data_IF_469724070084
#
_entry.id   IF_469724070084
#
_cell.length_a   1.000
_cell.length_b   1.000
_cell.length_c   1.000
_cell.angle_alpha   90.00
_cell.angle_beta   90.00
_cell.angle_gamma   90.00
#
_symmetry.space_group_name_H-M   'P 1'
#
loop_
_entity.id
_entity.type
_entity.pdbx_description
1 polymer ?
#
# COMPACT_ATOMS: atom_id res chain seq x y z
N UNK A 1 -18.58 32.19 -2.66
CA UNK A 1 -19.34 30.94 -1.63
C UNK A 1 -20.83 30.29 -2.18
N UNK A 2 -21.12 29.59 -2.69
CA UNK A 2 -22.34 29.00 -2.93
C UNK A 2 -22.53 27.44 -2.03
N UNK A 3 -24.13 27.69 -1.11
CA UNK A 3 -24.23 26.21 -0.48
C UNK A 3 -23.89 25.37 -0.96
N UNK A 4 -23.10 24.11 -0.30
CA UNK A 4 -23.23 22.85 -0.87
C UNK A 4 -24.15 22.27 -0.33
N UNK A 5 -25.64 22.37 -1.21
CA UNK A 5 -26.85 21.77 -0.83
C UNK A 5 -26.58 20.21 -0.98
N UNK A 6 -26.60 19.45 0.23
CA UNK A 6 -26.65 18.19 -0.16
C UNK A 6 -27.84 17.27 -1.16
N UNK A 7 -27.93 16.79 -1.99
CA UNK A 7 -28.91 16.11 -2.76
C UNK A 7 -29.80 15.03 -2.05
N UNK A 8 -30.56 14.61 -2.24
CA UNK A 8 -31.26 12.87 -1.97
C UNK A 8 -31.13 11.99 -2.97
N UNK A 9 -31.14 10.81 -2.21
CA UNK A 9 -30.73 10.43 -3.44
C UNK A 9 -32.19 9.92 -4.73
N UNK A 10 -33.08 10.13 -4.08
CA UNK A 10 -34.00 10.09 -5.04
C UNK A 10 -34.22 11.37 -6.18
N UNK A 11 -33.56 12.15 -5.38
CA UNK A 11 -33.70 13.88 -6.59
C UNK A 11 -32.70 13.58 -7.47
N UNK A 12 -31.54 12.68 -6.62
CA UNK A 12 -30.08 12.75 -7.89
C UNK A 12 -30.88 11.76 -8.84
N UNK A 13 -31.75 10.43 -8.85
CA UNK A 13 -32.20 9.66 -9.41
C UNK A 13 -32.67 9.88 -10.74
N UNK A 14 -34.10 10.90 -10.05
CA UNK A 14 -34.47 12.07 -11.25
C UNK A 14 -34.42 12.97 -12.20
N UNK A 15 -32.88 13.20 -11.88
CA UNK A 15 -31.98 14.81 -12.07
C UNK A 15 -30.90 14.28 -12.97
N UNK A 16 -30.50 12.93 -12.69
CA UNK A 16 -29.59 12.60 -13.51
C UNK A 16 -28.64 13.15 -14.54
N UNK A 17 -29.33 12.82 -15.34
CA UNK A 17 -28.59 13.94 -17.16
C UNK A 17 -28.49 15.27 -16.39
N UNK A 18 -29.27 16.12 -16.04
CA UNK A 18 -28.81 17.52 -15.71
C UNK A 18 -28.00 17.41 -14.49
N UNK A 19 -27.47 16.61 -13.58
CA UNK A 19 -26.51 16.62 -12.71
C UNK A 19 -24.95 16.41 -13.05
N UNK A 20 -24.78 15.85 -14.35
CA UNK A 20 -24.09 14.95 -15.15
C UNK A 20 -23.44 16.25 -15.80
N UNK A 21 -24.19 16.89 -16.67
CA UNK A 21 -24.03 18.50 -17.59
C UNK A 21 -23.26 19.48 -16.39
N UNK A 22 -23.87 19.69 -15.74
CA UNK A 22 -23.77 20.46 -14.40
C UNK A 22 -22.58 19.80 -14.09
N UNK A 23 -22.09 18.71 -13.18
CA UNK A 23 -20.96 18.12 -13.12
C UNK A 23 -19.69 18.12 -14.04
N UNK A 24 -20.21 17.90 -15.68
CA UNK A 24 -19.00 18.44 -16.61
C UNK A 24 -18.81 19.64 -16.63
N UNK A 25 -19.74 20.99 -16.31
CA UNK A 25 -19.32 21.86 -15.96
C UNK A 25 -18.51 22.23 -14.95
N UNK A 26 -18.05 21.69 -14.04
CA UNK A 26 -16.87 22.38 -12.63
C UNK A 26 -18.08 21.88 -11.69
N UNK A 27 -19.10 21.72 -11.32
CA UNK A 27 -19.77 21.48 -10.44
C UNK A 27 -19.82 20.37 -9.22
N UNK A 28 -19.11 20.42 -8.09
CA UNK A 28 -19.46 19.23 -7.26
C UNK A 28 -20.60 19.17 -6.86
N UNK A 29 -21.52 18.26 -6.54
CA UNK A 29 -22.95 17.50 -6.10
C UNK A 29 -22.67 16.58 -5.71
N UNK A 30 -22.61 16.83 -4.23
CA UNK A 30 -23.19 15.62 -3.29
C UNK A 30 -24.39 14.85 -3.00
N UNK A 31 -24.64 13.89 -3.32
CA UNK A 31 -25.42 12.65 -3.30
C UNK A 31 -25.82 12.09 -1.98
N UNK A 32 -26.74 12.69 -1.21
CA UNK A 32 -27.24 11.99 0.46
C UNK A 32 -28.06 10.79 0.59
N UNK A 33 -28.21 10.16 1.56
CA UNK A 33 -29.18 9.33 2.02
C UNK A 33 -29.35 9.45 3.44
N UNK A 34 -31.04 10.23 3.57
CA UNK A 34 -31.37 10.15 5.26
C UNK A 34 -30.08 11.37 5.67
N UNK A 35 -29.69 12.17 5.01
CA UNK A 35 -29.16 13.25 5.65
C UNK A 35 -27.17 12.91 6.14
N UNK A 36 -26.90 11.70 5.77
CA UNK A 36 -25.51 11.26 5.59
C UNK A 36 -24.87 11.36 3.98
N UNK A 37 -23.75 11.32 3.43
CA UNK A 37 -23.29 11.53 2.21
C UNK A 37 -22.76 10.37 1.63
N UNK A 38 -24.04 9.75 0.67
CA UNK A 38 -23.12 8.86 -0.09
C UNK A 38 -22.54 8.78 -0.99
N UNK A 39 -22.73 9.90 -1.98
CA UNK A 39 -21.68 9.71 -3.22
C UNK A 39 -21.61 11.14 -3.64
N UNK A 40 -20.62 11.45 -4.35
CA UNK A 40 -20.42 12.59 -5.31
C UNK A 40 -20.27 12.37 -7.07
N UNK A 41 -21.09 13.66 -7.58
CA UNK A 41 -20.41 13.70 -8.99
C UNK A 41 -19.19 14.71 -8.98
N UNK A 42 -18.21 14.31 -9.53
CA UNK A 42 -17.25 15.16 -10.08
C UNK A 42 -16.97 15.01 -11.51
N UNK A 43 -16.31 16.19 -12.09
CA UNK A 43 -16.11 16.52 -13.65
C UNK A 43 -14.60 15.24 -14.07
N UNK A 44 -14.70 14.74 -14.61
CA UNK A 44 -13.79 13.69 -14.77
C UNK A 44 -12.48 14.82 -15.58
N UNK A 45 -12.78 15.72 -15.73
CA UNK A 45 -11.54 16.72 -16.43
C UNK A 45 -10.87 17.64 -15.44
N UNK A 46 -11.08 17.44 -13.76
CA UNK A 46 -10.72 18.12 -12.21
C UNK A 46 -9.52 17.62 -12.56
N UNK A 47 -8.70 18.73 -12.88
CA UNK A 47 -7.06 18.76 -12.95
C UNK A 47 -7.31 18.67 -11.23
N UNK A 48 -6.22 17.46 -11.18
CA UNK A 48 -6.10 17.43 -9.39
C UNK A 48 -5.33 18.49 -8.45
N UNK A 49 -5.37 19.65 -9.13
CA UNK A 49 -4.54 20.62 -8.58
C UNK A 49 -5.72 21.71 -7.73
N UNK A 50 -7.16 21.32 -7.70
CA UNK A 50 -8.20 22.56 -7.57
C UNK A 50 -8.36 21.76 -6.15
N UNK A 51 -8.15 21.17 -5.71
CA UNK A 51 -8.50 20.63 -4.17
C UNK A 51 -7.46 19.30 -3.64
N UNK A 52 -6.30 19.22 -4.02
CA UNK A 52 -4.91 17.75 -3.53
C UNK A 52 -5.49 17.46 -2.22
N UNK A 53 -5.89 17.92 -1.41
CA UNK A 53 -6.02 17.47 -0.18
C UNK A 53 -7.24 16.53 0.04
N UNK A 54 -8.19 16.20 -0.44
CA UNK A 54 -9.01 15.44 0.07
C UNK A 54 -8.94 14.37 -0.92
N UNK A 55 -8.66 14.49 -2.07
CA UNK A 55 -8.47 13.05 -3.04
C UNK A 55 -6.95 12.51 -2.76
N UNK A 56 -5.98 13.24 -2.40
CA UNK A 56 -4.87 12.37 -1.92
C UNK A 56 -4.94 11.63 -0.89
N UNK A 57 -6.01 12.12 0.30
CA UNK A 57 -6.14 11.52 1.24
C UNK A 57 -7.05 9.90 1.12
N UNK A 58 -7.75 10.23 0.68
CA UNK A 58 -8.90 9.34 -0.47
C UNK A 58 -8.00 8.09 -0.89
N UNK A 59 -7.41 8.63 -1.94
CA UNK A 59 -6.12 7.72 -2.29
C UNK A 59 -4.69 7.20 -1.84
N UNK A 60 -4.10 8.17 -0.83
CA UNK A 60 -3.11 7.67 0.42
C UNK A 60 -2.95 6.58 0.81
N UNK A 61 -2.61 5.43 0.59
CA UNK A 61 -2.47 3.78 0.99
C UNK A 61 -2.73 3.92 2.93
N UNK A 62 -2.41 5.61 3.82
CA UNK A 62 -2.67 5.49 5.09
C UNK A 62 -4.24 5.22 5.16
N UNK A 63 -5.28 5.37 4.29
CA UNK A 63 -6.57 5.35 4.63
C UNK A 63 -7.02 3.80 4.03
N UNK A 64 -6.07 3.29 3.82
CA UNK A 64 -6.35 1.91 3.01
C UNK A 64 -6.38 0.67 4.17
N UNK A 65 -5.77 1.09 5.40
CA UNK A 65 -6.18 -0.05 6.67
C UNK A 65 -7.27 -0.86 6.46
N UNK A 66 -7.56 -2.00 5.95
CA UNK A 66 -8.95 -3.17 6.23
C UNK A 66 -9.52 -2.75 5.47
N UNK A 67 -9.03 -1.93 4.38
CA UNK A 67 -9.80 -2.18 2.94
C UNK A 67 -10.10 -3.34 1.96
N UNK A 68 -9.24 -4.18 2.46
CA UNK A 68 -8.98 -5.65 1.83
C UNK A 68 -9.11 -6.60 2.88
N UNK A 69 -9.70 -6.71 4.20
CA UNK A 69 -9.80 -7.85 5.07
C UNK A 69 -10.65 -9.10 4.53
N UNK A 70 -11.15 -9.47 3.63
CA UNK A 70 -11.63 -10.16 2.97
C UNK A 70 -11.55 -10.69 1.48
N UNK A 71 -10.68 -9.99 1.30
CA UNK A 71 -9.32 -10.39 0.02
C UNK A 71 -8.66 -11.43 0.15
N UNK A 72 -7.97 -11.70 1.40
CA UNK A 72 -6.98 -12.62 1.49
C UNK A 72 -7.86 -13.87 2.48
N UNK A 73 -8.56 -13.70 2.84
CA UNK A 73 -9.08 -14.66 4.18
C UNK A 73 -9.35 -15.95 3.28
N UNK A 74 -9.85 -16.41 1.96
CA UNK A 74 -9.61 -17.30 1.36
C UNK A 74 -8.94 -18.37 1.04
N UNK A 75 -7.45 -17.52 1.41
CA UNK A 75 -6.17 -18.43 1.01
C UNK A 75 -5.38 -17.81 2.13
N UNK A 76 -5.44 -18.48 3.53
CA UNK A 76 -4.13 -18.68 4.17
C UNK A 76 -3.17 -20.00 3.24
N UNK A 77 -2.25 -19.43 2.91
CA UNK A 77 -1.41 -20.37 2.17
C UNK A 77 -1.34 -21.00 3.47
N UNK A 78 -1.14 -22.25 3.22
CA UNK A 78 -0.89 -23.59 4.24
C UNK A 78 0.50 -22.64 5.02
N UNK A 79 -0.01 -22.32 6.21
CA UNK A 79 1.40 -22.65 7.08
C UNK A 79 1.72 -23.83 7.64
N UNK A 80 2.66 -24.76 7.27
CA UNK A 80 2.85 -25.79 7.70
C UNK A 80 3.53 -25.52 8.93
N UNK A 81 2.65 -25.85 9.93
CA UNK A 81 3.45 -25.57 10.95
C UNK A 81 5.37 -26.09 10.80
N UNK A 82 5.63 -24.67 11.60
CA UNK A 82 7.05 -24.69 11.11
C UNK A 82 7.96 -26.14 11.50
N UNK A 83 8.62 -26.38 10.98
CA UNK A 83 9.63 -27.87 11.36
C UNK A 83 9.93 -27.33 12.89
N UNK A 84 10.01 -27.65 13.71
CA UNK A 84 11.18 -27.90 14.94
C UNK A 84 12.10 -27.43 15.14
N UNK A 85 12.32 -26.08 14.62
CA UNK A 85 13.62 -25.53 14.49
C UNK A 85 13.55 -24.73 15.61
N UNK A 86 13.62 -24.55 16.78
CA UNK A 86 13.76 -23.79 18.16
C UNK A 86 13.89 -22.14 17.30
N UNK A 87 12.76 -21.15 18.07
CA UNK A 87 13.33 -19.95 17.67
C UNK A 87 14.62 -19.16 17.99
N UNK A 88 15.41 -19.55 17.19
CA UNK A 88 16.88 -18.39 17.10
C UNK A 88 16.22 -17.00 17.35
N UNK A 89 15.80 -17.13 18.93
CA UNK A 89 15.42 -15.39 19.05
C UNK A 89 16.77 -14.70 19.13
N UNK A 90 16.57 -14.04 17.76
CA UNK A 90 17.72 -12.85 17.49
C UNK A 90 17.09 -11.56 18.43
N UNK A 91 17.33 -10.97 19.29
CA UNK A 91 16.85 -9.81 19.57
C UNK A 91 16.57 -8.58 18.20
N UNK A 92 15.37 -8.99 17.80
CA UNK A 92 15.30 -7.95 16.86
C UNK A 92 14.88 -6.81 17.03
N UNK A 93 16.00 -5.62 16.86
CA UNK A 93 15.64 -4.17 16.93
C UNK A 93 13.86 -3.64 16.96
N UNK A 94 13.53 -3.09 18.09
CA UNK A 94 11.99 -2.57 17.83
C UNK A 94 12.84 -1.33 16.73
N UNK A 95 11.68 -1.33 15.63
CA UNK A 95 12.11 -0.30 14.68
C UNK A 95 11.40 0.98 15.70
N UNK A 96 12.09 2.21 15.58
CA UNK A 96 11.92 3.79 16.04
C UNK A 96 12.62 4.18 14.50
N UNK A 97 10.93 4.75 13.86
CA UNK A 97 10.76 5.11 12.99
C UNK A 97 11.51 6.69 12.90
N UNK A 98 12.08 7.52 14.15
CA UNK A 98 12.73 8.51 14.70
C UNK A 98 14.47 8.26 14.29
N UNK A 99 14.63 7.03 13.71
CA UNK A 99 15.96 7.00 13.50
C UNK A 99 16.11 6.99 12.28
N UNK A 100 15.06 6.82 11.12
CA UNK A 100 14.91 7.14 9.91
C UNK A 100 15.35 9.13 9.67
N UNK A 101 16.24 9.29 8.87
CA UNK A 101 16.99 10.97 8.44
C UNK A 101 15.53 10.71 7.75
N UNK A 102 15.61 12.00 7.56
CA UNK A 102 14.31 12.49 6.49
C UNK A 102 14.46 12.33 5.20
N UNK A 103 13.70 11.78 4.20
CA UNK A 103 14.04 11.89 3.01
C UNK A 103 14.34 10.71 2.79
N UNK A 104 14.93 9.32 3.66
CA UNK A 104 15.05 8.17 3.53
C UNK A 104 13.98 7.09 3.23
N UNK A 105 14.55 6.32 2.03
CA UNK A 105 13.55 5.23 1.47
C UNK A 105 13.33 4.10 2.08
N UNK A 106 12.11 4.05 2.08
CA UNK A 106 11.72 2.62 3.06
C UNK A 106 11.05 1.64 2.32
N UNK A 107 11.84 0.24 1.93
CA UNK A 107 11.26 -0.63 0.66
C UNK A 107 9.98 -1.23 2.20
N UNK A 108 9.06 -1.73 1.09
CA UNK A 108 8.13 -2.78 1.59
C UNK A 108 7.88 -3.72 0.56
N UNK A 109 7.81 -5.24 1.61
CA UNK A 109 7.75 -6.10 0.39
C UNK A 109 5.77 -6.35 0.23
N UNK A 110 5.59 -7.40 -0.28
CA UNK A 110 4.37 -7.71 -1.02
C UNK A 110 3.85 -7.97 0.33
N UNK A 111 4.16 -9.06 1.51
CA UNK A 111 3.83 -9.03 2.48
C UNK A 111 3.39 -8.46 3.70
N UNK A 112 4.03 -7.45 3.61
CA UNK A 112 3.80 -6.23 5.11
C UNK A 112 2.61 -4.94 4.09
N UNK A 113 2.73 -5.07 2.97
CA UNK A 113 1.47 -4.17 2.04
C UNK A 113 0.17 -5.05 2.42
N UNK A 114 0.23 -6.55 2.41
CA UNK A 114 -1.25 -7.04 2.22
C UNK A 114 -1.78 -7.07 3.71
N UNK A 115 -0.64 -7.37 4.93
CA UNK A 115 -0.70 -7.35 6.16
C UNK A 115 -1.07 -5.75 6.50
N UNK A 116 -0.58 -4.68 6.02
CA UNK A 116 -1.42 -3.41 6.60
C UNK A 116 -2.66 -3.17 5.76
N UNK A 117 -3.27 -3.73 4.52
CA UNK A 117 -4.73 -3.43 4.22
C UNK A 117 -5.38 -4.66 4.80
N UNK A 118 -4.79 -5.71 5.35
CA UNK A 118 -5.79 -6.78 6.09
C UNK A 118 -5.73 -6.38 7.37
N UNK A 119 -5.45 -5.35 7.73
CA UNK A 119 -5.19 -5.15 9.71
C UNK A 119 -4.74 -6.61 10.38
N UNK A 120 -3.97 -7.09 9.74
CA UNK A 120 -3.50 -8.20 10.20
C UNK A 120 -2.72 -8.61 11.57
N UNK A 121 -3.03 -9.08 12.79
CA UNK A 121 -1.85 -8.90 13.97
C UNK A 121 -1.65 -7.55 15.00
N UNK A 122 -2.98 -6.79 14.20
CA UNK A 122 -2.26 -5.27 14.63
C UNK A 122 -1.10 -4.37 14.07
N UNK A 123 -0.81 -5.36 12.79
CA UNK A 123 0.05 -4.06 12.08
C UNK A 123 -0.37 -2.89 11.74
N UNK A 124 -1.47 -2.03 11.65
CA UNK A 124 -1.83 -0.57 11.78
C UNK A 124 -1.43 -0.46 12.73
N UNK A 125 -0.67 -0.47 13.97
CA UNK A 125 0.12 0.24 14.88
C UNK A 125 1.41 0.24 14.67
N UNK A 126 1.78 -0.84 13.92
CA UNK A 126 3.38 -0.69 13.85
C UNK A 126 4.09 0.45 12.24
N UNK A 127 2.94 -0.35 11.10
CA UNK A 127 2.84 -0.11 9.78
C UNK A 127 2.31 1.40 9.86
N UNK A 128 0.99 1.48 10.69
CA UNK A 128 0.34 3.12 10.40
C UNK A 128 1.34 4.27 10.16
N UNK A 129 2.18 4.95 11.48
CA UNK A 129 3.27 5.45 11.21
C UNK A 129 4.30 5.75 10.11
N UNK A 130 4.06 4.62 9.84
CA UNK A 130 5.69 4.34 8.11
C UNK A 130 4.42 4.96 7.24
N UNK A 131 3.16 4.44 7.17
CA UNK A 131 2.72 5.14 5.71
C UNK A 131 2.05 6.53 6.06
N UNK A 132 1.63 7.10 7.41
CA UNK A 132 1.61 8.57 7.52
C UNK A 132 2.92 9.24 7.34
N UNK A 133 4.70 9.09 7.74
CA UNK A 133 5.29 9.26 7.24
C UNK A 133 5.34 9.57 5.64
N UNK A 134 5.11 8.43 4.91
CA UNK A 134 5.36 8.64 3.68
C UNK A 134 4.46 9.24 3.16
N UNK A 135 3.32 9.40 3.42
CA UNK A 135 1.78 10.08 3.01
C UNK A 135 2.14 11.79 3.43
N UNK A 136 2.84 12.13 4.04
CA UNK A 136 3.35 13.36 4.40
C UNK A 136 4.55 14.09 4.16
N UNK A 137 5.28 13.16 3.59
CA UNK A 137 6.93 13.10 2.72
C UNK A 137 7.85 13.10 3.37
N UNK A 138 7.59 12.67 4.72
CA UNK A 138 9.06 12.47 5.79
C UNK A 138 9.67 11.55 4.81
N UNK A 139 9.45 10.52 4.39
CA UNK A 139 9.74 9.09 3.84
C UNK A 139 9.49 9.00 2.88
N UNK A 140 10.14 8.13 1.85
CA UNK A 140 9.67 7.59 0.31
C UNK A 140 9.50 6.49 0.47
N UNK A 141 8.15 5.80 -0.05
CA UNK A 141 8.00 4.16 0.15
C UNK A 141 8.82 4.01 -1.24
N UNK A 142 9.31 2.53 -1.04
CA UNK A 142 9.55 1.52 -2.27
C UNK A 142 8.94 0.55 -2.01
N UNK A 143 8.75 -0.17 -3.81
CA UNK A 143 7.91 -1.40 -3.63
C UNK A 143 8.12 -1.83 -4.62
N UNK A 144 8.64 -3.62 -4.90
CA UNK A 144 8.92 -3.96 -6.71
C UNK A 144 7.33 -4.05 -7.13
N UNK A 145 7.74 -4.43 -8.35
CA UNK A 145 6.44 -4.95 -9.42
C UNK A 145 5.75 -6.06 -8.53
N UNK A 146 6.31 -7.56 -8.23
CA UNK A 146 6.29 -8.25 -7.56
C UNK A 146 5.26 -7.92 -5.98
N UNK A 147 5.72 -7.09 -5.47
CA UNK A 147 5.05 -6.83 -4.21
C UNK A 147 3.77 -6.16 -4.68
N UNK A 148 3.62 -5.48 -5.95
CA UNK A 148 2.29 -5.12 -6.14
C UNK A 148 1.27 -5.91 -7.08
N UNK A 149 1.85 -7.11 -7.94
CA UNK A 149 1.15 -8.03 -8.14
C UNK A 149 0.45 -8.96 -6.68
N UNK A 150 1.23 -9.16 -5.80
CA UNK A 150 0.93 -9.81 -4.48
C UNK A 150 -0.60 -8.57 -3.78
N UNK A 151 -0.22 -7.42 -3.86
CA UNK A 151 -1.20 -6.51 -3.49
C UNK A 151 -2.48 -6.87 -4.09
N UNK A 152 -2.39 -6.60 -5.44
CA UNK A 152 -3.70 -6.90 -6.27
C UNK A 152 -4.19 -7.76 -6.72
N UNK A 153 -3.91 -9.22 -6.16
CA UNK A 153 -3.68 -10.42 -6.40
C UNK A 153 -5.48 -10.81 -5.16
N UNK A 154 -5.17 -10.04 -4.32
CA UNK A 154 -6.60 -10.17 -3.32
C UNK A 154 -7.87 -9.94 -3.86
N UNK A 155 -7.77 -8.31 -3.93
CA UNK A 155 -9.35 -7.78 -4.63
C UNK A 155 -9.49 -8.37 -6.18
N UNK A 156 -8.42 -8.69 -7.11
CA UNK A 156 -8.71 -8.94 -8.13
C UNK A 156 -9.45 -10.27 -7.78
N UNK A 157 -9.14 -11.42 -6.96
CA UNK A 157 -9.77 -12.66 -6.71
C UNK A 157 -11.14 -12.42 -6.50
N UNK A 158 -11.53 -11.55 -5.63
CA UNK A 158 -12.89 -10.95 -5.33
C UNK A 158 -13.57 -10.61 -6.49
N UNK A 159 -13.09 -9.93 -7.28
CA UNK A 159 -13.86 -9.52 -8.48
C UNK A 159 -14.20 -7.69 -8.16
N UNK A 160 -13.25 -7.22 -7.13
CA UNK A 160 -13.44 -5.64 -6.69
C UNK A 160 -12.26 -5.02 -7.44
N UNK A 161 -12.58 -4.60 -9.15
CA UNK A 161 -11.45 -4.03 -9.76
C UNK A 161 -11.55 -2.38 -9.03
N UNK A 162 -12.45 -1.78 -8.32
CA UNK A 162 -12.94 -0.69 -7.74
C UNK A 162 -11.40 -0.65 -6.26
N UNK A 163 -11.13 -1.82 -5.93
CA UNK A 163 -10.47 -1.59 -4.59
C UNK A 163 -8.93 -1.83 -5.38
N UNK A 164 -8.94 -2.66 -6.84
CA UNK A 164 -7.51 -2.62 -7.40
C UNK A 164 -7.15 -1.35 -7.62
N UNK A 165 -8.13 -0.59 -8.34
CA UNK A 165 -7.66 0.66 -8.94
C UNK A 165 -6.81 1.66 -7.98
N UNK A 166 -7.88 1.30 -6.41
CA UNK A 166 -7.52 2.23 -5.80
C UNK A 166 -6.08 1.89 -4.60
N UNK A 167 -5.56 0.56 -5.02
CA UNK A 167 -4.37 0.26 -4.45
C UNK A 167 -3.32 0.52 -5.31
N UNK A 168 -3.44 1.03 -6.77
CA UNK A 168 -2.63 1.03 -7.87
C UNK A 168 -2.53 2.54 -7.64
N UNK A 169 -3.60 3.45 -7.69
CA UNK A 169 -3.57 4.65 -7.08
C UNK A 169 -2.61 5.36 -6.00
N UNK A 170 -3.04 4.61 -4.88
CA UNK A 170 -2.23 5.20 -3.64
C UNK A 170 -0.27 4.44 -3.41
N UNK A 171 -0.56 3.43 -4.44
CA UNK A 171 1.16 3.71 -5.19
C UNK A 171 1.86 4.27 -6.24
N UNK A 172 1.01 5.43 -6.22
CA UNK A 172 1.77 6.37 -7.64
C UNK A 172 2.96 7.40 -6.75
N UNK A 173 3.86 7.67 -7.68
CA UNK A 173 4.86 8.90 -7.17
C UNK A 173 4.58 9.92 -6.33
N UNK A 174 3.16 10.64 -6.78
CA UNK A 174 2.74 11.55 -6.56
C UNK A 174 2.47 11.64 -4.78
N UNK A 175 2.11 10.35 -4.47
CA UNK A 175 1.84 9.92 -2.82
C UNK A 175 3.11 9.32 -2.21
N UNK A 176 3.82 9.70 -2.46
CA UNK A 176 5.55 9.29 -2.23
C UNK A 176 6.15 7.58 -1.91
N UNK A 177 5.42 7.40 -3.57
CA UNK A 177 5.84 5.71 -3.37
C UNK A 177 6.44 5.72 -4.97
N UNK A 178 7.44 5.06 -4.91
CA UNK A 178 8.25 4.81 -6.07
C UNK A 178 7.86 2.68 -6.19
N UNK A 179 7.27 2.55 -7.29
CA UNK A 179 6.97 0.98 -7.95
C UNK A 179 8.28 0.93 -8.84
N UNK A 180 9.23 -0.30 -8.81
CA UNK A 180 10.48 -0.77 -9.38
C UNK A 180 9.77 -1.44 -10.13
N UNK A 181 10.26 -1.22 -11.87
CA UNK A 181 9.87 -2.32 -12.37
C UNK A 181 10.83 -3.21 -13.20
N UNK A 182 10.55 -4.84 -13.02
CA UNK A 182 12.29 -5.21 -13.12
C UNK A 182 12.89 -4.89 -14.62
N UNK A 183 14.26 -5.28 -14.18
CA UNK A 183 15.36 -4.86 -15.31
C UNK A 183 16.11 -6.16 -15.04
N UNK A 184 16.84 -6.08 -16.24
CA UNK A 184 18.26 -7.29 -16.50
C UNK A 184 19.24 -7.28 -14.94
N UNK A 185 19.39 -6.00 -14.89
CA UNK A 185 20.42 -5.18 -13.55
C UNK A 185 19.68 -6.03 -12.32
N UNK A 186 18.37 -5.57 -11.91
CA UNK A 186 17.63 -6.17 -10.59
C UNK A 186 18.27 -7.74 -10.98
N UNK A 187 17.43 -8.24 -11.84
CA UNK A 187 17.21 -9.91 -12.01
C UNK A 187 18.83 -10.96 -11.83
N UNK A 188 19.75 -10.10 -12.71
CA UNK A 188 20.93 -10.39 -11.93
C UNK A 188 21.68 -10.51 -10.83
N UNK A 189 20.96 -8.88 -9.52
CA UNK A 189 21.55 -8.81 -8.47
C UNK A 189 20.81 -9.82 -7.45
N UNK A 190 19.56 -10.13 -7.90
CA UNK A 190 18.54 -11.27 -7.66
C UNK A 190 19.47 -12.43 -7.22
N UNK A 191 20.12 -13.26 -8.45
CA UNK A 191 20.56 -14.29 -8.76
C UNK A 191 21.94 -14.18 -7.64
N UNK A 192 22.61 -13.62 -7.61
CA UNK A 192 23.61 -13.23 -6.85
C UNK A 192 23.49 -13.37 -5.21
N UNK A 193 22.55 -12.47 -4.78
CA UNK A 193 22.04 -12.63 -3.89
C UNK A 193 21.08 -13.97 -2.85
N UNK A 194 20.68 -14.80 -4.36
CA UNK A 194 20.24 -16.17 -4.04
C UNK A 194 21.48 -17.20 -3.73
N UNK A 195 22.61 -17.15 -4.49
CA UNK A 195 23.63 -17.57 -4.64
C UNK A 195 24.67 -17.57 -3.13
N UNK A 196 24.54 -16.34 -2.46
CA UNK A 196 25.05 -15.96 -1.22
C UNK A 196 24.23 -16.43 -0.48
N UNK A 197 23.44 -16.14 -0.48
CA UNK A 197 22.02 -16.92 0.72
C UNK A 197 20.61 -17.54 0.22
N UNK A 198 21.37 -19.10 0.36
CA UNK A 198 20.76 -20.10 -0.06
C UNK A 198 19.14 -20.76 0.56
N UNK A 199 19.02 -19.51 1.83
CA UNK A 199 17.41 -19.67 2.17
C UNK A 199 16.78 -18.29 1.36
N UNK A 200 16.98 -17.53 1.01
CA UNK A 200 16.19 -17.03 0.02
C UNK A 200 15.46 -17.60 -1.18
N UNK A 201 14.20 -17.91 -1.48
CA UNK A 201 13.55 -18.02 -2.79
C UNK A 201 14.01 -16.75 -3.66
N UNK A 202 13.23 -16.88 -4.93
CA UNK A 202 13.32 -16.27 -5.82
C UNK A 202 12.67 -14.65 -5.73
N UNK A 203 11.63 -14.93 -5.09
CA UNK A 203 10.61 -13.39 -4.89
C UNK A 203 11.49 -12.75 -3.74
N UNK A 204 12.03 -13.61 -2.80
CA UNK A 204 12.90 -12.74 -1.28
C UNK A 204 14.35 -12.21 -2.11
N UNK A 205 14.92 -12.82 -2.82
CA UNK A 205 16.18 -12.42 -3.67
C UNK A 205 15.64 -10.94 -4.57
N UNK A 206 14.84 -11.51 -5.28
CA UNK A 206 14.07 -9.59 -5.89
C UNK A 206 13.78 -8.41 -5.11
N UNK A 207 12.95 -8.83 -3.86
CA UNK A 207 12.59 -8.30 -3.27
C UNK A 207 13.77 -7.09 -2.16
N UNK A 208 14.76 -8.01 -1.63
CA UNK A 208 16.11 -7.60 -1.21
C UNK A 208 17.24 -6.87 -2.49
N UNK A 209 17.35 -7.31 -3.30
CA UNK A 209 17.91 -6.93 -4.71
C UNK A 209 17.09 -5.31 -5.34
N UNK A 210 16.22 -5.09 -5.06
CA UNK A 210 15.20 -3.98 -5.85
C UNK A 210 15.39 -2.73 -4.53
N UNK A 211 15.60 -3.41 -2.61
CA UNK A 211 15.67 -2.41 -2.03
C UNK A 211 16.90 -1.83 -1.57
N UNK A 212 18.23 -3.07 -1.74
CA UNK A 212 19.80 -2.49 -2.09
C UNK A 212 20.45 -1.90 -3.43
N UNK A 213 19.57 -1.77 -4.73
CA UNK A 213 20.02 -0.95 -5.83
C UNK A 213 19.10 -0.11 -5.74
N UNK A 214 18.11 0.24 -4.90
CA UNK A 214 17.46 1.89 -4.85
C UNK A 214 18.40 2.48 -3.38
N UNK A 215 18.97 1.81 -2.99
CA UNK A 215 19.40 2.21 -1.43
C UNK A 215 18.50 3.07 -0.68
N UNK A 216 17.78 1.62 -0.23
CA UNK A 216 16.76 1.86 0.95
C UNK A 216 17.38 1.66 2.23
N UNK A 217 17.03 2.54 3.19
CA UNK A 217 17.63 2.73 4.35
C UNK A 217 17.01 1.31 4.95
N UNK A 218 15.74 0.60 5.15
CA UNK A 218 15.39 -0.55 5.75
C UNK A 218 14.61 -1.18 4.71
N UNK A 219 13.85 -2.50 5.05
CA UNK A 219 13.47 -3.44 3.89
C UNK A 219 12.25 -3.65 5.35
N UNK A 220 10.96 -3.46 4.91
CA UNK A 220 9.89 -3.98 5.87
C UNK A 220 9.32 -5.62 5.28
N UNK A 221 9.16 -6.19 5.63
CA UNK A 221 9.30 -7.69 5.48
C UNK A 221 8.60 -9.01 6.77
N UNK A 222 7.68 -9.65 6.62
CA UNK A 222 7.54 -10.93 7.75
C UNK A 222 8.58 -11.36 7.78
N UNK A 223 8.89 -11.76 6.59
CA UNK A 223 9.58 -12.71 5.76
C UNK A 223 11.32 -13.85 6.67
N UNK A 224 11.50 -14.50 7.24
CA UNK A 224 11.92 -14.99 8.22
C UNK A 224 13.34 -15.09 7.45
N UNK A 225 13.31 -15.19 6.51
CA UNK A 225 15.29 -15.24 6.08
C UNK A 225 15.49 -14.13 5.43
N UNK A 226 15.15 -13.51 5.81
CA UNK A 226 15.52 -11.86 5.00
C UNK A 226 15.76 -11.36 6.03
N UNK A 227 15.71 -11.39 7.36
CA UNK A 227 16.02 -10.89 8.49
C UNK A 227 17.58 -11.90 8.54
N UNK A 228 18.10 -12.09 7.70
CA UNK A 228 19.41 -13.44 8.09
C UNK A 228 19.76 -12.79 7.15
N UNK A 229 20.27 -12.06 6.16
CA UNK A 229 21.10 -12.00 5.37
C UNK A 229 22.03 -10.49 5.66
N UNK A 230 21.75 -10.27 6.50
CA UNK A 230 22.72 -8.90 7.42
C UNK A 230 23.20 -7.46 6.02
N UNK A 231 22.43 -7.95 5.12
CA UNK A 231 22.50 -6.79 3.75
C UNK A 231 22.57 -5.19 3.77
N UNK A 232 20.78 -5.11 4.47
CA UNK A 232 19.89 -4.08 5.04
C UNK A 232 19.36 -4.53 6.65
N UNK A 233 18.82 -3.16 7.02
CA UNK A 233 18.27 -3.67 8.30
C UNK A 233 16.72 -4.17 7.81
N UNK A 234 16.40 -5.43 8.37
CA UNK A 234 15.07 -5.89 7.55
C UNK A 234 14.13 -5.48 8.98
N UNK A 235 12.66 -5.23 9.25
CA UNK A 235 11.75 -4.92 10.31
C UNK A 235 10.70 -5.84 9.92
N UNK A 236 10.03 -6.80 10.97
CA UNK A 236 8.89 -7.17 10.89
C UNK A 236 7.48 -6.23 10.37
N UNK A 237 6.72 -7.24 10.08
CA UNK A 237 5.26 -5.96 9.66
C UNK A 237 4.30 -6.39 11.15
N UNK A 238 4.74 -8.07 10.94
CA UNK A 238 3.78 -8.21 12.24
C UNK A 238 4.38 -8.41 13.51
N UNK A 239 4.70 -7.33 14.11
CA UNK A 239 5.21 -7.54 15.51
C UNK A 239 3.93 -8.33 16.39
N UNK A 240 4.19 -9.51 16.75
CA UNK A 240 3.78 -10.05 17.62
C UNK A 240 5.11 -10.00 18.73
#
# INVERSE_FOLDING_TARGET
MASLGALGVEAARRRLPELISRAAAGERIVISRHQKPLAALVPLDEDPQTNPSAVALETSLRSLPGSGRHCWTSTRPHQAPPPTAAPVRRHRPVFDPRRLEPGSLIALDGCALVSFCCEAGGTGSFLGPLMEGIANGYWQGLISTVSLMRLLEGPLRCGDEGLTQRYCAALEARNGWQVVAPHAGLAAAAARLRLENHQLDEIRSLELATALQCGAAVLVSDHPDLAQTDHIPVLSALRI
#
